data_IF_213451874889
#
_entry.id   IF_213451874889
#
_cell.length_a   1.000
_cell.length_b   1.000
_cell.length_c   1.000
_cell.angle_alpha   90.00
_cell.angle_beta   90.00
_cell.angle_gamma   90.00
#
_symmetry.space_group_name_H-M   'P 1'
#
loop_
_entity.id
_entity.type
_entity.pdbx_description
1 polymer ?
#
# COMPACT_ATOMS: atom_id res chain seq x y z
N UNK A 1 1.67 -24.63 23.17
CA UNK A 1 1.96 -23.91 22.95
C UNK A 1 2.82 -23.81 22.18
N UNK A 2 2.38 -23.37 20.66
CA UNK A 2 2.96 -23.40 19.50
C UNK A 2 3.33 -21.99 18.42
N UNK A 3 4.59 -21.29 18.96
CA UNK A 3 4.51 -20.58 17.85
C UNK A 3 5.04 -20.61 16.81
N UNK A 4 4.54 -20.33 15.75
CA UNK A 4 4.83 -21.22 14.20
C UNK A 4 4.94 -19.28 14.03
N UNK A 5 5.87 -19.48 12.78
CA UNK A 5 6.35 -18.20 12.24
C UNK A 5 5.59 -18.47 11.36
N UNK A 6 4.86 -17.05 11.39
CA UNK A 6 3.48 -16.83 10.32
C UNK A 6 4.45 -16.31 8.78
N UNK A 7 3.99 -17.14 8.33
CA UNK A 7 4.52 -16.61 6.76
C UNK A 7 2.92 -16.14 5.66
N UNK A 8 2.99 -14.71 5.51
CA UNK A 8 2.32 -14.41 4.63
C UNK A 8 1.47 -15.25 3.60
N UNK A 9 0.10 -15.51 3.88
CA UNK A 9 -0.96 -15.70 2.61
C UNK A 9 -1.94 -15.89 2.93
N UNK A 10 -3.02 -14.91 2.42
CA UNK A 10 -4.43 -15.14 3.11
C UNK A 10 -5.35 -16.02 2.20
N UNK A 11 -5.03 -17.27 2.60
CA UNK A 11 -6.07 -19.08 2.17
C UNK A 11 -6.07 -19.77 3.09
N UNK A 12 -6.41 -20.78 3.12
CA UNK A 12 -6.78 -21.86 3.91
C UNK A 12 -5.53 -22.88 4.00
N UNK A 13 -5.41 -23.32 5.22
CA UNK A 13 -4.13 -24.29 5.36
C UNK A 13 -4.22 -25.28 4.43
N UNK A 14 -2.96 -25.48 3.63
CA UNK A 14 -2.54 -27.15 3.68
C UNK A 14 -1.90 -27.69 2.33
N UNK A 15 -1.77 -26.76 1.21
CA UNK A 15 -1.30 -27.40 -0.08
C UNK A 15 0.03 -26.46 -0.41
N UNK A 16 1.44 -27.33 -1.17
CA UNK A 16 2.46 -26.62 -1.98
C UNK A 16 2.01 -26.45 -3.51
N UNK A 17 0.38 -27.13 -3.94
CA UNK A 17 0.45 -26.80 -5.20
C UNK A 17 -0.74 -25.74 -5.45
N UNK A 18 -1.15 -25.02 -3.63
CA UNK A 18 -1.73 -24.14 -4.29
C UNK A 18 -1.34 -22.73 -3.70
N UNK A 19 0.09 -22.53 -4.36
CA UNK A 19 0.03 -21.41 -4.94
C UNK A 19 0.19 -20.45 -5.93
N UNK A 20 -0.97 -19.41 -6.11
CA UNK A 20 -1.39 -19.03 -7.21
C UNK A 20 -0.11 -18.72 -8.34
N UNK A 21 -0.54 -18.67 -9.37
CA UNK A 21 0.76 -18.42 -10.04
C UNK A 21 0.77 -16.83 -10.32
N UNK A 22 1.94 -16.07 -9.83
CA UNK A 22 2.53 -14.86 -10.05
C UNK A 22 1.22 -13.55 -9.64
N UNK A 23 0.41 -13.11 -9.41
CA UNK A 23 -0.97 -12.70 -9.60
C UNK A 23 -1.67 -12.10 -8.43
N UNK A 24 -1.38 -12.66 -7.41
CA UNK A 24 -2.13 -12.50 -6.04
C UNK A 24 -2.39 -11.35 -5.52
N UNK A 25 -1.99 -10.14 -6.03
CA UNK A 25 -2.31 -8.74 -5.68
C UNK A 25 -2.79 -8.25 -3.98
N UNK A 26 -2.14 -7.66 -3.56
CA UNK A 26 -3.21 -7.21 -2.12
C UNK A 26 -4.68 -6.59 -2.86
N UNK A 27 -5.05 -7.23 -1.54
CA UNK A 27 -6.86 -7.47 -2.17
C UNK A 27 -7.71 -6.02 -1.43
N UNK A 28 -7.54 -4.99 -2.52
CA UNK A 28 -8.06 -3.87 -2.22
C UNK A 28 -9.51 -4.21 -2.84
N UNK A 29 -10.95 -3.35 -2.10
CA UNK A 29 -12.16 -3.97 -2.90
C UNK A 29 -12.94 -3.45 -2.40
N UNK A 30 -13.06 -3.06 -0.99
CA UNK A 30 -14.24 -2.26 0.10
C UNK A 30 -14.21 -1.04 -0.17
N UNK A 31 -15.10 -0.29 -0.68
CA UNK A 31 -15.11 0.72 -0.48
C UNK A 31 -16.27 1.04 0.97
N UNK A 32 -16.49 -0.05 1.39
CA UNK A 32 -17.08 0.25 2.24
C UNK A 32 -16.79 0.63 3.71
N UNK A 33 -15.66 0.34 3.88
CA UNK A 33 -14.97 1.16 4.82
C UNK A 33 -15.31 3.01 5.27
N UNK A 34 -15.71 3.35 4.09
CA UNK A 34 -15.11 4.72 3.61
C UNK A 34 -16.88 5.22 4.32
N UNK A 35 -17.39 5.28 5.41
CA UNK A 35 -19.31 5.90 5.96
C UNK A 35 -19.25 7.26 6.42
N UNK A 36 -17.84 7.49 7.12
CA UNK A 36 -17.91 8.38 7.77
C UNK A 36 -17.89 9.87 6.74
N UNK A 37 -17.77 10.90 7.43
CA UNK A 37 -18.05 12.00 6.63
C UNK A 37 -16.74 12.56 6.06
N UNK A 38 -15.34 12.36 7.20
CA UNK A 38 -14.01 12.35 6.60
C UNK A 38 -13.87 11.22 5.35
N UNK A 39 -13.96 9.83 5.62
CA UNK A 39 -14.01 8.49 4.43
C UNK A 39 -15.01 9.17 3.18
N UNK A 40 -15.90 9.74 3.33
CA UNK A 40 -16.25 10.13 1.98
C UNK A 40 -15.84 11.03 1.43
N UNK A 41 -15.41 12.01 1.92
CA UNK A 41 -14.72 13.24 1.65
C UNK A 41 -13.30 12.65 0.70
N UNK A 42 -12.29 11.70 1.67
CA UNK A 42 -11.23 10.99 1.03
C UNK A 42 -11.70 10.67 -0.64
N UNK A 43 -12.72 9.41 -0.07
CA UNK A 43 -13.14 8.65 -1.30
C UNK A 43 -13.60 9.60 -2.59
N UNK A 44 -14.28 10.11 -2.27
CA UNK A 44 -14.90 11.17 -3.33
C UNK A 44 -13.44 11.86 -4.26
N UNK A 45 -12.50 12.23 -3.52
CA UNK A 45 -11.15 12.76 -3.91
C UNK A 45 -10.26 11.81 -4.47
N UNK A 46 -10.20 11.02 -3.99
CA UNK A 46 -9.65 9.59 -4.30
C UNK A 46 -10.14 8.78 -6.02
N UNK A 47 -11.51 8.91 -5.98
CA UNK A 47 -12.29 8.30 -7.05
C UNK A 47 -11.94 9.48 -8.65
N UNK A 48 -11.81 10.98 -7.74
CA UNK A 48 -11.66 11.57 -8.94
C UNK A 48 -10.60 11.96 -9.73
N UNK A 49 -9.82 11.23 -8.85
CA UNK A 49 -8.38 11.37 -9.26
C UNK A 49 -8.42 10.08 -9.75
N UNK A 50 -8.45 8.82 -9.61
CA UNK A 50 -8.58 7.84 -10.18
C UNK A 50 -9.22 7.82 -11.26
N UNK A 51 -10.33 8.06 -11.70
CA UNK A 51 -11.23 8.24 -13.11
C UNK A 51 -10.82 9.43 -13.58
N UNK A 52 -9.94 10.08 -13.74
CA UNK A 52 -9.67 11.41 -14.32
C UNK A 52 -8.94 11.11 -15.55
N UNK A 53 -9.01 11.18 -16.87
CA UNK A 53 -8.82 11.23 -17.82
C UNK A 53 -7.98 12.59 -18.55
N UNK A 54 -6.67 12.88 -19.22
CA UNK A 54 -5.90 14.06 -20.05
C UNK A 54 -7.04 14.50 -20.92
N UNK A 55 -7.36 13.81 -21.71
CA UNK A 55 -7.73 14.13 -22.69
C UNK A 55 -9.18 14.15 -22.78
N UNK A 56 -10.10 14.05 -21.60
CA UNK A 56 -11.69 14.25 -21.41
C UNK A 56 -12.29 14.48 -20.02
N UNK A 57 -11.79 16.12 -19.62
CA UNK A 57 -11.93 16.20 -17.92
C UNK A 57 -13.13 16.06 -17.70
N UNK A 58 -13.36 16.17 -16.06
CA UNK A 58 -15.04 15.76 -15.61
C UNK A 58 -15.50 17.69 -16.17
N UNK A 59 -17.06 17.23 -16.20
CA UNK A 59 -18.01 17.91 -16.00
C UNK A 59 -18.56 18.58 -14.77
N UNK A 60 -18.87 19.52 -14.35
CA UNK A 60 -19.45 19.71 -13.32
C UNK A 60 -20.58 18.95 -12.64
N UNK A 61 -21.52 18.30 -13.63
CA UNK A 61 -22.54 17.43 -13.48
C UNK A 61 -21.68 15.86 -12.74
N UNK A 62 -20.83 16.00 -13.94
CA UNK A 62 -19.77 14.85 -13.54
C UNK A 62 -19.01 14.55 -12.30
N UNK A 63 -18.46 15.70 -11.74
CA UNK A 63 -18.11 15.41 -10.35
C UNK A 63 -19.04 15.30 -9.10
N UNK A 64 -20.28 16.18 -9.50
CA UNK A 64 -21.20 16.06 -8.14
C UNK A 64 -21.69 14.36 -8.33
N UNK A 65 -21.85 13.85 -9.52
CA UNK A 65 -22.45 12.21 -9.62
C UNK A 65 -21.40 11.49 -8.88
N UNK A 66 -20.20 12.01 -9.03
CA UNK A 66 -19.28 11.34 -8.32
C UNK A 66 -19.55 11.35 -6.38
N UNK A 67 -19.87 12.19 -6.23
CA UNK A 67 -19.60 12.85 -4.77
C UNK A 67 -21.25 11.87 -4.51
N UNK A 68 -22.01 12.36 -4.94
CA UNK A 68 -24.02 11.55 -5.03
C UNK A 68 -23.39 9.83 -4.55
N UNK A 69 -22.70 9.56 -6.03
CA UNK A 69 -22.88 7.98 -5.52
C UNK A 69 -21.80 7.85 -4.31
N UNK A 70 -20.41 8.44 -4.09
CA UNK A 70 -20.10 8.35 -2.84
C UNK A 70 -21.12 8.17 -1.70
N UNK A 71 -21.96 9.32 -1.14
CA UNK A 71 -23.02 9.20 -0.29
C UNK A 71 -23.79 7.89 -0.68
N UNK A 72 -24.45 7.85 -1.76
CA UNK A 72 -25.23 6.31 -1.99
C UNK A 72 -24.50 5.81 -1.45
N UNK A 73 -23.21 4.79 -1.58
CA UNK A 73 -22.35 3.64 -1.80
C UNK A 73 -22.53 3.55 -0.30
N UNK A 74 -22.05 4.81 0.38
CA UNK A 74 -21.96 4.70 1.94
C UNK A 74 -22.80 4.09 2.86
N UNK A 75 -24.03 4.50 2.59
CA UNK A 75 -25.85 3.87 3.21
C UNK A 75 -26.41 2.62 2.62
N UNK A 76 -25.59 1.96 1.25
CA UNK A 76 -25.44 0.87 0.60
C UNK A 76 -25.54 -0.43 1.84
N UNK A 77 -26.05 -1.44 1.73
CA UNK A 77 -25.81 -2.95 2.08
C UNK A 77 -24.66 -3.04 1.79
N UNK A 78 -24.03 -3.66 2.79
CA UNK A 78 -21.77 -3.96 2.79
C UNK A 78 -21.89 -4.65 1.53
N UNK A 79 -22.68 -5.80 1.53
CA UNK A 79 -22.02 -6.38 0.10
C UNK A 79 -22.79 -5.83 -1.27
N UNK A 80 -22.78 -4.46 -1.03
CA UNK A 80 -22.63 -3.03 -2.45
C UNK A 80 -22.34 -2.85 -2.62
N UNK A 81 -21.12 -2.56 -1.66
CA UNK A 81 -20.40 -1.27 -1.70
C UNK A 81 -18.71 -1.37 -2.18
N UNK A 82 -18.88 -2.01 -3.48
CA UNK A 82 -17.82 -2.48 -4.62
C UNK A 82 -17.69 -1.90 -5.66
N UNK A 83 -16.65 -2.05 -5.96
CA UNK A 83 -16.45 -1.87 -7.75
C UNK A 83 -17.57 -2.68 -8.64
N UNK A 84 -18.02 -3.83 -8.14
CA UNK A 84 -18.49 -4.86 -9.13
C UNK A 84 -20.33 -3.44 -9.45
N UNK A 85 -20.52 -3.17 -8.13
CA UNK A 85 -21.88 -2.26 -8.07
C UNK A 85 -21.91 -0.65 -8.00
N UNK A 86 -20.89 -0.56 -7.79
CA UNK A 86 -20.52 1.32 -7.70
C UNK A 86 -21.23 1.32 -9.65
N UNK A 87 -21.00 1.49 -10.74
CA UNK A 87 -21.00 1.58 -11.66
C UNK A 87 -22.64 2.16 -11.81
N UNK A 88 -23.73 0.81 -11.06
CA UNK A 88 -24.77 1.20 -11.27
C UNK A 88 -25.35 3.06 -10.97
N UNK A 89 -24.66 3.20 -9.76
CA UNK A 89 -25.16 4.41 -9.58
C UNK A 89 -25.18 5.56 -10.39
N UNK A 90 -23.94 5.26 -11.42
CA UNK A 90 -23.94 6.29 -12.74
C UNK A 90 -25.07 6.10 -13.39
N UNK A 91 -26.02 5.47 -13.85
CA UNK A 91 -26.71 4.84 -14.71
C UNK A 91 -28.21 5.89 -15.05
N UNK A 92 -28.09 6.90 -14.02
CA UNK A 92 -29.15 8.24 -14.41
C UNK A 92 -28.47 9.53 -15.20
N UNK A 93 -27.13 9.40 -15.60
CA UNK A 93 -26.45 10.73 -15.78
C UNK A 93 -26.54 10.39 -16.84
N UNK A 94 -26.55 12.18 -17.33
CA UNK A 94 -26.89 12.03 -18.65
C UNK A 94 -25.44 12.40 -19.42
N UNK A 95 -24.47 12.08 -19.20
CA UNK A 95 -23.38 11.76 -19.65
C UNK A 95 -22.58 11.00 -20.65
N UNK A 96 -23.59 10.52 -21.43
CA UNK A 96 -23.38 9.52 -22.88
C UNK A 96 -22.82 7.70 -22.04
N UNK A 97 -22.77 7.77 -20.85
CA UNK A 97 -22.35 6.60 -19.82
C UNK A 97 -20.44 6.97 -19.31
N UNK A 98 -20.32 8.35 -19.95
CA UNK A 98 -18.97 8.58 -19.82
C UNK A 98 -18.66 7.87 -18.30
N UNK A 99 -19.20 8.51 -17.32
CA UNK A 99 -18.56 8.37 -16.35
C UNK A 99 -18.62 6.48 -15.59
N UNK A 100 -19.68 6.29 -16.25
CA UNK A 100 -20.02 4.45 -16.18
C UNK A 100 -18.82 3.87 -16.70
N UNK A 101 -18.51 3.99 -17.85
CA UNK A 101 -17.57 3.50 -18.37
C UNK A 101 -15.96 4.06 -18.00
N UNK A 102 -15.55 5.16 -16.85
CA UNK A 102 -14.83 5.10 -16.36
C UNK A 102 -14.32 4.16 -15.60
N UNK A 103 -15.72 4.02 -14.79
CA UNK A 103 -15.18 3.13 -13.43
C UNK A 103 -15.51 1.44 -13.71
N UNK A 104 -15.72 1.13 -15.11
CA UNK A 104 -15.87 0.11 -15.93
C UNK A 104 -14.58 -0.25 -15.43
N UNK A 105 -13.63 0.10 -15.83
CA UNK A 105 -12.18 0.26 -16.06
C UNK A 105 -11.34 -0.39 -15.13
N UNK A 106 -12.37 -0.11 -13.77
CA UNK A 106 -11.56 -1.11 -12.54
C UNK A 106 -12.01 -2.10 -12.07
N UNK A 107 -13.69 -2.57 -12.81
CA UNK A 107 -14.21 -3.40 -12.72
C UNK A 107 -13.77 -4.66 -13.11
N UNK A 108 -14.28 -6.03 -12.67
CA UNK A 108 -13.50 -7.21 -13.04
C UNK A 108 -13.44 -7.43 -14.48
N UNK A 109 -14.20 -7.07 -15.37
CA UNK A 109 -13.71 -7.25 -16.58
C UNK A 109 -13.07 -5.88 -16.93
N UNK A 110 -12.84 -4.93 -16.72
CA UNK A 110 -11.62 -4.25 -16.75
C UNK A 110 -11.06 -3.82 -17.09
N UNK A 111 -10.03 -2.91 -17.69
CA UNK A 111 -8.38 -3.27 -18.16
C UNK A 111 -7.35 -3.34 -16.53
N UNK A 112 -8.18 -2.67 -15.41
CA UNK A 112 -7.51 -2.79 -14.54
C UNK A 112 -8.54 -3.37 -13.06
N UNK A 113 -9.35 -4.44 -13.98
CA UNK A 113 -9.72 -5.09 -12.93
C UNK A 113 -9.21 -5.97 -11.86
N UNK A 114 -8.10 -6.38 -12.85
CA UNK A 114 -7.51 -7.49 -11.46
C UNK A 114 -6.87 -6.22 -10.19
N UNK A 115 -7.02 -5.20 -9.88
CA UNK A 115 -6.43 -4.52 -8.83
C UNK A 115 -7.79 -4.34 -7.84
N UNK A 116 -8.76 -4.22 -8.63
CA UNK A 116 -10.50 -4.00 -7.43
C UNK A 116 -11.76 -5.32 -7.63
N UNK A 117 -11.38 -5.33 -8.81
CA UNK A 117 -12.71 -6.19 -9.18
C UNK A 117 -13.50 -7.28 -9.05
N UNK A 118 -12.80 -8.64 -8.17
CA UNK A 118 -12.64 -9.63 -8.10
C UNK A 118 -13.22 -9.56 -6.41
N UNK A 119 -13.24 -8.48 -6.10
CA UNK A 119 -13.73 -8.37 -4.24
C UNK A 119 -15.19 -8.09 -3.94
N UNK A 120 -15.44 -9.11 -3.19
CA UNK A 120 -16.95 -8.60 -2.68
C UNK A 120 -16.83 -8.67 -1.30
N UNK A 121 -15.61 -9.00 -0.26
CA UNK A 121 -14.82 -8.12 0.75
C UNK A 121 -13.84 -8.15 0.82
N UNK A 122 -13.57 -6.80 1.73
CA UNK A 122 -12.61 -6.76 2.63
C UNK A 122 -11.57 -8.08 2.78
N UNK A 123 -10.33 -8.37 2.45
CA UNK A 123 -10.05 -9.51 3.55
C UNK A 123 -8.79 -8.71 4.19
N UNK A 124 -8.51 -7.48 4.32
CA UNK A 124 -7.37 -6.71 4.94
C UNK A 124 -7.68 -6.71 6.21
N UNK A 125 -6.74 -7.50 7.34
CA UNK A 125 -7.00 -7.57 8.10
C UNK A 125 -5.05 -6.85 9.04
N UNK A 126 -5.04 -5.39 9.75
CA UNK A 126 -3.90 -5.31 10.37
C UNK A 126 -3.77 -5.29 11.65
N UNK A 127 -4.44 -6.47 12.15
CA UNK A 127 -3.99 -6.69 13.68
C UNK A 127 -3.11 -7.73 13.80
N UNK A 128 -1.92 -8.18 12.62
CA UNK A 128 -0.48 -8.40 13.28
C UNK A 128 0.14 -7.26 13.23
N UNK A 129 1.14 -7.73 14.05
CA UNK A 129 2.44 -7.04 14.40
C UNK A 129 3.37 -6.51 13.20
N UNK A 130 3.48 -7.47 12.38
CA UNK A 130 4.39 -7.13 11.26
C UNK A 130 3.47 -7.46 9.74
N UNK A 131 3.67 -6.85 8.93
CA UNK A 131 2.74 -6.94 7.35
C UNK A 131 3.60 -6.43 6.42
N UNK A 132 3.36 -7.19 5.48
CA UNK A 132 4.45 -6.93 4.16
C UNK A 132 3.11 -7.02 3.01
N UNK A 133 3.38 -6.38 2.18
CA UNK A 133 2.94 -6.12 0.70
C UNK A 133 3.57 -6.42 -0.40
N UNK A 134 3.71 -7.13 -0.69
CA UNK A 134 4.38 -7.83 -2.11
C UNK A 134 3.90 -6.86 -3.32
N UNK A 135 4.79 -6.26 -3.85
CA UNK A 135 4.35 -4.70 -5.06
C UNK A 135 5.45 -5.23 -6.02
N UNK A 136 6.05 -5.66 -6.22
CA UNK A 136 6.86 -6.53 -7.17
C UNK A 136 5.62 -6.35 -8.85
N UNK A 137 4.77 -7.06 -8.67
CA UNK A 137 4.03 -6.75 -9.90
C UNK A 137 3.28 -5.68 -10.01
N UNK A 138 3.17 -5.03 -8.76
CA UNK A 138 2.85 -3.43 -8.81
C UNK A 138 3.69 -2.16 -9.36
N UNK A 139 5.09 -2.65 -8.92
CA UNK A 139 5.62 -1.89 -9.37
C UNK A 139 6.28 -1.54 -10.84
N UNK A 140 6.23 -3.38 -11.07
CA UNK A 140 6.62 -3.53 -12.54
C UNK A 140 5.10 -3.43 -13.40
N UNK A 141 4.11 -2.85 -12.65
CA UNK A 141 2.41 -2.59 -13.62
C UNK A 141 3.25 -1.30 -14.45
N UNK A 142 2.92 -1.37 -15.73
CA UNK A 142 3.41 -0.43 -16.89
C UNK A 142 2.49 0.55 -17.07
N UNK A 143 1.87 0.50 -16.61
CA UNK A 143 0.48 1.41 -16.41
C UNK A 143 0.96 2.85 -15.04
N UNK A 144 1.12 4.07 -15.25
CA UNK A 144 1.27 5.21 -13.60
C UNK A 144 0.32 5.10 -13.10
N UNK A 145 -0.66 5.19 -13.96
CA UNK A 145 -1.51 5.31 -13.43
C UNK A 145 -2.51 4.38 -11.98
N UNK A 146 -2.04 2.97 -12.34
CA UNK A 146 -2.03 1.59 -11.65
C UNK A 146 -1.32 1.59 -10.24
N UNK A 147 -0.26 2.41 -10.86
CA UNK A 147 0.54 2.69 -9.23
C UNK A 147 -0.18 3.59 -8.28
N UNK A 148 -0.39 4.64 -9.29
CA UNK A 148 -1.01 5.75 -8.29
C UNK A 148 -2.29 5.17 -7.94
N UNK A 149 -2.83 4.79 -8.02
CA UNK A 149 -4.03 3.71 -8.07
C UNK A 149 -3.95 3.12 -6.25
N UNK A 150 -2.80 2.17 -6.54
CA UNK A 150 -2.67 1.32 -5.61
C UNK A 150 -1.67 1.96 -4.41
N UNK A 151 -1.09 2.82 -4.76
CA UNK A 151 -0.23 3.54 -3.71
C UNK A 151 -1.22 4.34 -2.92
N UNK A 152 -2.17 5.24 -3.76
CA UNK A 152 -3.02 6.26 -2.75
C UNK A 152 -3.83 5.59 -2.04
N UNK A 153 -4.47 3.96 -2.31
CA UNK A 153 -5.22 3.32 -1.47
C UNK A 153 -4.51 2.86 -0.23
N UNK A 154 -3.66 2.40 -0.30
CA UNK A 154 -2.35 1.47 0.65
C UNK A 154 -2.21 2.85 1.84
N UNK A 155 -2.22 4.07 0.85
CA UNK A 155 -1.64 5.23 2.50
C UNK A 155 -2.79 5.16 3.14
N UNK A 156 -3.82 5.30 2.44
CA UNK A 156 -5.37 5.62 3.24
C UNK A 156 -5.15 4.02 4.24
N UNK A 157 -4.92 3.31 4.13
CA UNK A 157 -5.02 1.91 4.65
C UNK A 157 -4.31 2.59 5.72
N UNK A 158 -2.84 3.02 5.99
CA UNK A 158 -1.83 3.16 6.77
C UNK A 158 -2.80 4.64 7.52
N UNK A 159 -3.30 5.20 6.86
CA UNK A 159 -3.60 6.30 7.74
C UNK A 159 -4.70 5.68 8.85
N UNK A 160 -5.42 5.22 8.47
CA UNK A 160 -7.14 4.82 9.42
C UNK A 160 -6.47 4.26 10.33
N UNK A 161 -4.99 3.19 10.47
CA UNK A 161 -4.33 2.49 11.51
C UNK A 161 -3.61 3.36 12.26
N UNK A 162 -3.07 4.37 11.98
CA UNK A 162 -2.50 5.08 12.57
C UNK A 162 -3.68 6.67 13.85
N UNK A 163 -4.72 6.15 13.13
CA UNK A 163 -5.79 7.62 13.68
C UNK A 163 -5.59 8.97 13.49
N UNK A 164 -4.53 8.86 11.90
CA UNK A 164 -4.20 10.33 11.49
C UNK A 164 -5.62 11.16 10.79
N UNK A 165 -5.73 12.02 11.53
CA UNK A 165 -6.95 13.03 11.06
C UNK A 165 -6.44 13.88 10.19
N UNK A 166 -6.87 14.42 9.08
CA UNK A 166 -6.43 15.07 7.88
C UNK A 166 -6.23 16.70 8.20
N UNK A 167 -4.80 17.18 8.02
CA UNK A 167 -4.81 18.42 7.28
C UNK A 167 -3.46 18.34 6.17
N UNK A 168 -2.83 17.67 6.61
CA UNK A 168 -1.03 17.74 5.60
C UNK A 168 -0.72 16.54 5.39
N UNK A 169 -1.22 16.02 4.15
CA UNK A 169 -0.89 14.21 3.96
C UNK A 169 0.03 13.95 4.07
N UNK A 170 1.37 14.24 3.53
CA UNK A 170 2.71 13.64 3.81
C UNK A 170 3.42 13.82 4.64
N UNK A 171 3.34 14.98 5.09
CA UNK A 171 4.23 15.83 6.15
C UNK A 171 4.01 15.47 7.46
N UNK A 172 2.89 15.25 7.85
CA UNK A 172 2.26 15.13 9.23
C UNK A 172 2.24 13.39 9.39
N UNK A 173 2.09 12.89 8.42
CA UNK A 173 2.06 10.83 8.61
C UNK A 173 3.83 11.03 9.05
N UNK A 174 4.71 11.28 8.44
CA UNK A 174 6.04 11.24 8.66
C UNK A 174 6.65 11.64 9.78
N UNK A 175 6.07 12.86 10.25
CA UNK A 175 6.31 13.62 11.78
C UNK A 175 5.47 12.79 13.12
N UNK A 176 4.22 12.08 12.57
CA UNK A 176 3.69 11.65 13.61
C UNK A 176 4.76 10.24 14.15
N UNK A 177 5.72 9.58 12.56
CA UNK A 177 6.39 8.64 13.37
C UNK A 177 7.60 8.90 14.09
N UNK A 178 7.33 8.83 15.77
CA UNK A 178 8.28 9.14 16.80
C UNK A 178 9.47 8.12 16.60
N UNK A 179 9.73 7.07 15.80
CA UNK A 179 10.98 6.71 15.84
C UNK A 179 11.61 5.96 13.92
N UNK A 180 12.13 6.92 13.56
CA UNK A 180 12.45 6.49 12.41
C UNK A 180 13.37 6.09 11.96
N UNK A 181 13.88 5.36 10.87
CA UNK A 181 15.34 4.75 10.28
C UNK A 181 15.11 5.19 9.14
N UNK A 182 15.80 5.97 9.12
CA UNK A 182 16.53 6.55 7.52
C UNK A 182 17.63 5.87 6.97
N UNK A 183 17.33 5.38 5.72
CA UNK A 183 18.71 4.69 5.12
C UNK A 183 18.83 5.91 4.21
N UNK A 184 20.30 5.84 3.92
CA UNK A 184 21.37 6.91 3.21
C UNK A 184 20.97 6.50 1.58
N UNK A 185 20.45 7.82 0.92
CA UNK A 185 19.71 7.80 -0.48
C UNK A 185 20.82 9.03 -1.16
N UNK A 186 21.88 8.65 -1.97
CA UNK A 186 22.65 9.43 -2.66
C UNK A 186 22.12 10.45 -3.78
N UNK A 187 20.69 9.80 -4.10
CA UNK A 187 20.37 10.09 -5.30
C UNK A 187 19.07 11.31 -5.26
N UNK A 188 19.03 11.46 -3.65
CA UNK A 188 18.03 12.60 -3.28
C UNK A 188 18.61 13.78 -2.98
N UNK A 189 17.81 14.67 -2.89
CA UNK A 189 18.34 16.33 -2.43
C UNK A 189 17.65 16.32 -1.20
N UNK A 190 18.33 17.63 -0.28
CA UNK A 190 17.41 18.06 1.01
C UNK A 190 16.34 18.46 1.29
N UNK A 191 15.63 18.55 0.04
CA UNK A 191 13.96 19.06 -0.22
C UNK A 191 13.83 17.69 -0.37
N UNK A 192 14.13 16.44 -0.31
CA UNK A 192 13.21 15.39 -0.61
C UNK A 192 13.14 14.53 1.25
N UNK A 193 13.85 15.41 2.27
CA UNK A 193 13.83 15.22 3.75
C UNK A 193 12.47 16.28 4.40
N UNK A 194 12.80 17.83 3.37
CA UNK A 194 12.13 18.45 4.43
C UNK A 194 10.65 18.31 5.49
N UNK A 195 10.07 16.85 5.19
CA UNK A 195 8.64 16.51 5.94
C UNK A 195 9.40 16.14 7.33
N UNK A 196 10.92 15.18 7.48
CA UNK A 196 11.05 14.91 8.24
C UNK A 196 12.04 15.64 9.18
N UNK A 197 12.30 16.88 8.51
CA UNK A 197 13.34 17.68 9.69
C UNK A 197 14.58 16.98 10.29
N UNK A 198 15.41 16.48 8.83
CA UNK A 198 16.89 16.51 9.59
C UNK A 198 17.40 17.41 9.83
N UNK A 199 18.42 17.71 10.52
CA UNK A 199 19.34 18.66 10.81
C UNK A 199 20.49 18.52 10.66
N UNK A 200 21.75 19.10 10.23
CA UNK A 200 22.32 19.10 9.17
C UNK A 200 23.68 17.95 8.93
N UNK A 201 23.64 17.67 10.50
CA UNK A 201 24.53 15.96 10.74
C UNK A 201 23.99 15.20 9.80
N UNK A 202 22.76 14.72 10.07
CA UNK A 202 21.55 13.88 9.92
C UNK A 202 21.55 14.00 8.32
N UNK A 203 21.16 14.89 7.65
CA UNK A 203 21.17 15.22 6.33
C UNK A 203 22.74 14.68 5.82
N UNK A 204 23.49 15.22 6.21
CA UNK A 204 24.69 14.57 5.93
C UNK A 204 25.21 13.63 5.41
N UNK A 205 24.96 13.23 7.09
CA UNK A 205 24.77 11.44 6.69
C UNK A 205 24.12 10.57 5.88
N UNK A 206 23.04 10.71 5.69
CA UNK A 206 21.63 10.11 4.98
C UNK A 206 22.42 10.49 2.88
N UNK A 207 22.80 11.80 2.84
CA UNK A 207 23.43 12.18 1.33
C UNK A 207 24.56 11.89 0.92
N UNK A 208 25.83 11.60 2.12
CA UNK A 208 26.99 11.34 1.75
C UNK A 208 27.83 10.14 2.23
N UNK A 209 26.89 9.78 2.65
CA UNK A 209 27.54 8.20 3.52
C UNK A 209 27.83 7.56 1.90
N UNK A 210 29.10 7.13 1.76
CA UNK A 210 29.63 5.90 0.74
C UNK A 210 28.92 4.83 0.20
N UNK A 211 28.93 4.76 -0.91
CA UNK A 211 28.39 3.32 -1.64
C UNK A 211 29.44 1.92 -0.55
N UNK A 212 28.76 0.90 -0.15
CA UNK A 212 28.53 -0.19 0.25
C UNK A 212 28.58 -0.37 1.50
N UNK A 213 28.81 1.02 2.51
CA UNK A 213 28.62 0.98 3.85
C UNK A 213 27.18 0.50 3.92
N UNK A 214 27.13 -0.08 4.94
CA UNK A 214 25.83 -0.35 5.49
C UNK A 214 25.53 0.01 7.25
N UNK A 215 24.95 1.12 6.58
CA UNK A 215 24.48 2.11 8.26
C UNK A 215 22.91 2.63 7.49
N UNK A 216 22.05 3.04 8.93
CA UNK A 216 21.23 3.43 8.73
C UNK A 216 21.19 4.63 9.98
N UNK A 217 20.41 5.62 9.38
CA UNK A 217 20.18 6.62 10.59
C UNK A 217 18.57 6.23 11.61
N UNK A 218 18.62 6.04 13.00
CA UNK A 218 17.94 5.68 13.96
C UNK A 218 17.86 7.17 14.75
N UNK A 219 16.35 7.43 14.66
CA UNK A 219 15.86 9.01 15.12
C UNK A 219 14.77 9.20 15.85
N UNK A 220 14.60 9.54 17.08
CA UNK A 220 13.30 10.38 17.42
C UNK A 220 13.34 11.81 17.83
N UNK A 221 12.32 11.72 18.44
CA UNK A 221 12.24 13.49 18.87
C UNK A 221 13.36 14.53 19.93
N UNK A 222 13.89 13.36 20.23
CA UNK A 222 15.27 13.74 21.00
C UNK A 222 17.35 13.33 20.74
N UNK A 223 16.80 12.53 19.88
CA UNK A 223 18.22 12.15 19.65
C UNK A 223 18.49 11.10 18.65
N UNK A 224 19.47 11.15 18.17
CA UNK A 224 19.84 10.66 16.74
C UNK A 224 20.90 9.78 16.47
N UNK A 225 21.07 8.30 16.16
CA UNK A 225 21.94 7.44 16.36
C UNK A 225 22.50 7.38 14.56
N UNK A 226 23.37 7.19 14.34
CA UNK A 226 23.91 6.11 13.04
C UNK A 226 24.66 4.44 13.61
N UNK A 227 23.63 3.58 13.23
CA UNK A 227 23.58 2.55 13.22
C UNK A 227 24.36 1.62 12.07
N UNK A 228 25.25 0.63 12.38
CA UNK A 228 26.01 -0.04 11.48
C UNK A 228 24.66 -0.88 11.11
N UNK A 229 23.87 -1.52 10.11
CA UNK A 229 23.22 -2.13 9.52
C UNK A 229 23.79 -3.78 8.90
N UNK A 230 25.22 -3.58 9.60
CA UNK A 230 26.22 -4.97 8.73
C UNK A 230 25.53 -6.27 9.75
N UNK A 231 24.46 -7.38 8.99
CA UNK A 231 23.42 -8.16 9.68
C UNK A 231 24.68 -9.46 9.12
N UNK A 232 25.65 -9.15 8.43
CA UNK A 232 26.46 -10.26 8.52
C UNK A 232 26.87 -11.57 9.87
N UNK A 233 27.14 -10.90 11.03
CA UNK A 233 27.07 -12.13 12.47
C UNK A 233 25.71 -13.22 12.22
N UNK A 234 24.63 -12.86 11.91
CA UNK A 234 23.59 -13.33 11.38
C UNK A 234 24.06 -14.69 10.56
N UNK A 235 25.31 -14.91 10.03
CA UNK A 235 25.67 -16.06 9.07
C UNK A 235 24.52 -16.92 7.70
N UNK A 236 24.30 -18.12 8.21
CA UNK A 236 23.47 -18.81 7.58
C UNK A 236 21.73 -18.14 7.33
N UNK A 237 21.42 -17.62 8.92
CA UNK A 237 20.23 -17.07 8.74
C UNK A 237 20.48 -15.74 8.35
N UNK A 238 20.77 -15.04 7.91
CA UNK A 238 20.93 -13.82 6.68
C UNK A 238 20.33 -14.30 5.83
N UNK A 239 20.27 -15.60 5.02
CA UNK A 239 19.64 -15.74 3.83
C UNK A 239 18.30 -15.97 3.58
N UNK A 240 17.91 -16.59 5.38
CA UNK A 240 16.47 -16.91 5.49
C UNK A 240 15.64 -15.60 5.27
N UNK A 241 16.07 -14.19 6.10
CA UNK A 241 15.64 -13.03 6.21
C UNK A 241 15.48 -12.30 4.47
N UNK A 242 16.63 -12.61 3.88
CA UNK A 242 16.59 -12.28 2.07
C UNK A 242 15.71 -12.16 1.26
N UNK A 243 15.00 -13.46 1.62
CA UNK A 243 13.79 -13.86 0.86
C UNK A 243 14.33 -14.64 -0.68
N UNK A 244 12.69 -14.89 -1.64
CA UNK A 244 13.44 -15.61 -2.08
C UNK A 244 14.28 -17.47 -2.62
N UNK A 245 14.09 -17.54 -3.49
CA UNK A 245 14.56 -19.54 -3.55
C UNK A 245 15.67 -19.77 -2.86
N UNK A 246 16.60 -18.75 -3.06
CA UNK A 246 17.75 -19.01 -1.64
C UNK A 246 17.37 -18.90 -0.04
N UNK A 247 16.54 -18.30 0.07
CA UNK A 247 16.02 -18.25 1.35
C UNK A 247 14.84 -19.13 2.06
N UNK A 248 13.93 -19.62 0.81
CA UNK A 248 13.30 -20.61 1.20
C UNK A 248 14.07 -21.86 1.22
N UNK A 249 15.00 -22.29 0.87
CA UNK A 249 15.68 -23.15 0.75
C UNK A 249 16.54 -23.43 2.33
N UNK A 250 17.03 -21.98 2.27
CA UNK A 250 17.53 -22.06 4.11
C UNK A 250 17.13 -22.13 5.10
N UNK A 251 15.41 -21.79 4.75
CA UNK A 251 14.43 -21.77 5.94
C UNK A 251 14.28 -23.38 6.02
N UNK A 252 13.91 -23.83 4.93
CA UNK A 252 13.46 -25.69 4.87
C UNK A 252 15.12 -26.16 5.70
N UNK A 253 16.08 -25.93 5.02
CA UNK A 253 17.52 -26.74 5.98
C UNK A 253 17.19 -26.77 7.52
N UNK A 254 17.13 -25.52 7.61
CA UNK A 254 16.96 -25.16 9.05
C UNK A 254 15.95 -25.67 10.04
N UNK A 255 14.90 -25.75 9.21
CA UNK A 255 13.58 -26.19 9.81
C UNK A 255 13.49 -28.32 10.38
N UNK A 256 14.47 -28.59 8.95
CA UNK A 256 14.86 -29.88 8.62
C UNK A 256 15.82 -30.20 10.33
N UNK A 257 16.58 -29.36 10.39
CA UNK A 257 17.75 -29.60 11.62
C UNK A 257 18.81 -29.68 11.04
N UNK A 258 19.13 -29.28 9.94
CA UNK A 258 20.92 -29.16 9.15
C UNK A 258 21.59 -28.21 8.93
N UNK A 259 21.15 -27.17 9.64
CA UNK A 259 22.13 -26.00 9.83
C UNK A 259 22.75 -26.39 11.11
N UNK A 260 24.03 -26.23 10.65
CA UNK A 260 25.58 -26.88 11.18
C UNK A 260 25.35 -25.15 11.83
N UNK A 261 24.60 -25.46 13.47
CA UNK A 261 24.78 -23.75 14.10
C UNK A 261 25.80 -24.19 14.82
#
# INVERSE_FOLDING_TARGET
MDGGLYKFSFHPSGSPKSEPPAAHAAMFGNMGSETDPQGKAWLTDWLTALLDRDDKKFSAVQRQAISDAVNQNAVSPNNLRNFKHFPDLFSHIDDDGDLQQRVREWCLDGRFGWVFGENEIENFSMNNQVMGFDMTNVLDAGDEKEKTAILGYLFRLIEKKLQLTSSKLGDSMLQAIRTQIVLPNRNADASNYASIKLNDRELHTVLNTPAGMRVALIRNDTESVTVNTNLAALGEYLNIIGGGNTGEKALEQYKAGKSNV
#
